data_IF_207695065108
#
_entry.id   IF_207695065108
#
_cell.length_a   1.000
_cell.length_b   1.000
_cell.length_c   1.000
_cell.angle_alpha   90.00
_cell.angle_beta   90.00
_cell.angle_gamma   90.00
#
_symmetry.space_group_name_H-M   'P 1'
#
loop_
_entity.id
_entity.type
_entity.pdbx_description
1 polymer ?
#
# COMPACT_ATOMS: atom_id res chain seq x y z
N UNK A 1 16.70 2.84 0.88
CA UNK A 1 16.63 1.80 0.00
C UNK A 1 17.08 0.69 1.03
N UNK A 2 15.98 -0.39 1.02
CA UNK A 2 16.20 -1.60 1.60
C UNK A 2 17.28 -2.75 1.49
N UNK A 3 17.86 -3.27 2.05
CA UNK A 3 18.72 -4.37 1.87
C UNK A 3 17.80 -5.59 1.81
N UNK A 4 18.60 -6.60 0.83
CA UNK A 4 18.18 -8.28 1.22
C UNK A 4 18.01 -8.22 3.22
N UNK A 5 18.84 -8.12 3.76
CA UNK A 5 18.55 -9.04 4.95
C UNK A 5 17.75 -7.72 5.85
N UNK A 6 17.95 -6.61 5.66
CA UNK A 6 16.63 -5.58 6.07
C UNK A 6 15.02 -5.85 5.46
N UNK A 7 14.96 -6.65 4.36
CA UNK A 7 13.55 -6.85 3.94
C UNK A 7 13.11 -7.60 4.60
N UNK A 8 14.33 -9.16 4.67
CA UNK A 8 14.02 -9.96 5.79
C UNK A 8 13.46 -10.27 6.72
N UNK A 9 14.42 -8.55 7.69
CA UNK A 9 14.21 -8.42 8.87
C UNK A 9 12.67 -8.24 9.16
N UNK A 10 12.30 -7.08 8.13
CA UNK A 10 11.05 -6.70 8.44
C UNK A 10 10.06 -7.45 8.05
N UNK A 11 9.58 -8.92 7.00
CA UNK A 11 9.35 -9.63 7.24
C UNK A 11 8.88 -10.70 8.30
N UNK A 12 10.25 -10.27 9.50
CA UNK A 12 10.11 -11.39 10.24
C UNK A 12 9.23 -10.59 11.61
N UNK A 13 9.89 -9.07 11.41
CA UNK A 13 9.24 -8.43 12.29
C UNK A 13 7.68 -7.91 12.60
N UNK A 14 7.35 -7.89 11.10
CA UNK A 14 5.82 -8.44 11.12
C UNK A 14 4.94 -9.66 11.43
N UNK A 15 5.78 -10.68 11.42
CA UNK A 15 5.11 -11.73 11.50
C UNK A 15 4.66 -12.26 10.17
N UNK A 16 5.22 -12.57 9.05
CA UNK A 16 5.12 -12.38 7.92
C UNK A 16 5.66 -13.34 6.95
N UNK A 17 6.89 -13.75 8.02
CA UNK A 17 7.93 -14.14 7.28
C UNK A 17 7.96 -15.55 7.08
N UNK A 18 7.67 -16.28 5.99
CA UNK A 18 7.67 -17.52 5.49
C UNK A 18 9.12 -17.95 4.80
N UNK A 19 8.96 -18.98 4.89
CA UNK A 19 9.86 -19.87 4.08
C UNK A 19 9.70 -19.64 2.49
N UNK A 20 10.32 -18.47 1.69
CA UNK A 20 10.00 -18.20 0.43
C UNK A 20 11.09 -19.23 -0.63
N UNK A 21 10.26 -19.91 -1.46
CA UNK A 21 11.21 -20.13 -2.39
C UNK A 21 11.84 -19.53 -3.07
N UNK A 22 13.40 -19.54 -3.27
CA UNK A 22 14.12 -18.71 -4.23
C UNK A 22 13.35 -17.83 -5.39
N UNK A 23 12.79 -18.85 -6.08
CA UNK A 23 12.00 -17.60 -7.67
C UNK A 23 11.16 -16.88 -7.23
N UNK A 24 10.34 -17.05 -5.74
CA UNK A 24 9.80 -15.58 -5.53
C UNK A 24 10.07 -14.70 -4.87
N UNK A 25 11.75 -14.97 -4.61
CA UNK A 25 12.44 -13.49 -4.30
C UNK A 25 11.93 -12.43 -4.80
N UNK A 26 12.45 -12.10 -5.92
CA UNK A 26 12.25 -11.11 -6.74
C UNK A 26 10.84 -10.93 -6.80
N UNK A 27 9.42 -11.81 -7.08
CA UNK A 27 8.32 -11.31 -6.86
C UNK A 27 8.05 -10.06 -5.47
N UNK A 28 8.52 -11.06 -4.27
CA UNK A 28 8.59 -10.60 -3.08
C UNK A 28 8.91 -8.84 -2.64
N UNK A 29 10.23 -8.96 -3.64
CA UNK A 29 10.72 -8.03 -2.97
C UNK A 29 10.00 -6.43 -4.29
N UNK A 30 9.31 -6.71 -5.19
CA UNK A 30 8.82 -6.02 -5.70
C UNK A 30 7.63 -5.48 -5.12
N UNK A 31 7.63 -6.16 -3.92
CA UNK A 31 5.91 -5.74 -3.13
C UNK A 31 6.59 -5.38 -2.02
N UNK A 32 7.41 -5.65 -1.25
CA UNK A 32 7.69 -5.32 0.14
C UNK A 32 9.37 -4.43 -0.23
N UNK A 33 10.33 -4.88 -1.06
CA UNK A 33 11.17 -3.53 -1.41
C UNK A 33 10.86 -2.19 -1.89
N UNK A 34 10.46 -2.58 -2.66
CA UNK A 34 9.70 -1.13 -3.48
C UNK A 34 8.47 -0.89 -3.35
N UNK A 35 8.01 -1.69 -2.30
CA UNK A 35 6.50 -0.79 -1.94
C UNK A 35 6.60 0.20 -0.92
N UNK A 36 7.04 0.47 -0.30
CA UNK A 36 7.18 2.05 0.70
C UNK A 36 6.97 3.11 -0.58
N UNK A 37 7.66 3.19 -1.36
CA UNK A 37 7.92 4.33 -2.74
C UNK A 37 6.17 4.40 -3.13
N UNK A 38 5.55 3.39 -3.15
CA UNK A 38 4.29 3.41 -3.78
C UNK A 38 3.51 4.14 -2.71
N UNK A 39 3.50 3.49 -1.60
CA UNK A 39 2.84 4.29 -0.56
C UNK A 39 3.35 5.38 -0.24
N UNK A 40 4.28 5.80 -0.33
CA UNK A 40 4.77 7.55 -0.30
C UNK A 40 4.12 8.40 -1.24
N UNK A 41 3.98 7.83 -2.38
CA UNK A 41 3.24 8.17 -3.82
C UNK A 41 1.97 8.31 -3.25
N UNK A 42 1.59 7.53 -2.85
CA UNK A 42 -0.24 7.48 -2.31
C UNK A 42 -0.79 8.81 -1.01
N UNK A 43 0.34 8.55 -0.03
CA UNK A 43 -0.11 9.46 1.09
C UNK A 43 0.42 10.54 0.89
N UNK A 44 1.07 11.00 -0.16
CA UNK A 44 1.37 12.52 -1.14
C UNK A 44 0.24 12.83 -1.80
N UNK A 45 -0.26 11.69 -2.57
CA UNK A 45 -1.71 12.06 -3.19
C UNK A 45 -2.63 12.39 -2.56
N UNK A 46 -2.97 11.59 -1.17
CA UNK A 46 -4.50 12.03 -0.12
C UNK A 46 -3.50 13.21 0.46
N UNK A 47 -2.73 13.71 0.66
CA UNK A 47 -2.39 15.05 1.83
C UNK A 47 -2.69 16.08 0.50
N UNK A 48 -2.15 15.58 -0.65
CA UNK A 48 -2.36 16.85 -2.02
C UNK A 48 -4.17 17.13 -2.20
N UNK A 49 -4.89 15.91 -2.26
CA UNK A 49 -6.47 16.15 -2.30
C UNK A 49 -7.20 16.80 -0.62
N UNK A 50 -6.57 16.13 0.48
CA UNK A 50 -6.69 16.85 1.56
C UNK A 50 -6.29 18.86 1.66
N UNK A 51 -5.49 19.19 1.51
CA UNK A 51 -5.15 20.28 1.30
C UNK A 51 -6.02 21.48 -0.24
N UNK A 52 -6.51 20.30 -1.01
CA UNK A 52 -7.43 20.97 -2.23
C UNK A 52 -8.58 21.39 -1.39
N UNK A 53 -9.18 20.63 -0.21
CA UNK A 53 -10.21 20.61 0.57
C UNK A 53 -10.05 21.51 1.58
N UNK A 54 -8.47 22.45 2.02
CA UNK A 54 -8.63 23.00 2.96
C UNK A 54 -7.22 23.02 4.01
N UNK A 55 -7.35 22.13 4.41
CA UNK A 55 -6.44 21.80 5.65
C UNK A 55 -4.93 21.46 5.21
N UNK A 56 -4.31 22.35 5.80
CA UNK A 56 -3.02 22.75 6.11
C UNK A 56 -1.80 21.98 5.42
N UNK A 57 -0.93 22.05 4.92
CA UNK A 57 0.02 20.56 4.31
C UNK A 57 0.68 20.00 5.33
N UNK A 58 0.75 20.64 7.03
CA UNK A 58 1.91 19.48 7.67
C UNK A 58 0.36 18.99 8.45
N UNK A 59 -0.62 19.18 8.34
CA UNK A 59 -1.58 17.97 9.07
C UNK A 59 -2.16 17.40 8.16
N UNK A 60 -2.50 18.04 6.32
CA UNK A 60 -2.66 16.69 5.68
C UNK A 60 -1.82 15.46 5.59
N UNK A 61 -0.63 15.90 5.50
CA UNK A 61 0.65 14.72 5.48
C UNK A 61 0.51 13.95 6.92
N UNK A 62 -0.11 14.58 8.33
CA UNK A 62 0.02 13.77 8.83
C UNK A 62 -0.64 12.78 8.94
N UNK A 63 -2.10 13.20 8.92
CA UNK A 63 -3.30 12.41 8.85
C UNK A 63 -3.46 11.57 7.91
N UNK A 64 -2.77 11.88 6.23
CA UNK A 64 -2.54 10.21 5.72
C UNK A 64 -1.85 9.65 5.94
N UNK A 65 -0.37 9.79 6.29
CA UNK A 65 0.31 9.12 7.14
C UNK A 65 -0.38 8.12 7.91
N UNK A 66 -1.11 8.41 9.14
CA UNK A 66 -1.72 8.00 10.44
C UNK A 66 -2.44 6.91 9.59
N UNK A 67 -3.97 7.48 8.57
CA UNK A 67 -4.88 7.01 8.10
C UNK A 67 -3.90 5.12 7.55
N UNK A 68 -3.16 5.65 6.67
CA UNK A 68 -2.66 4.43 6.18
C UNK A 68 -2.15 3.66 7.13
N UNK A 69 -1.22 3.92 8.04
CA UNK A 69 -0.49 3.35 9.26
C UNK A 69 -1.70 2.79 10.09
N UNK A 70 -2.56 3.31 10.10
CA UNK A 70 -4.01 2.28 10.84
C UNK A 70 -4.71 1.55 10.12
N UNK A 71 -4.66 1.93 8.84
CA UNK A 71 -5.36 1.06 8.33
C UNK A 71 -5.11 -0.21 7.86
N UNK A 72 -3.70 -0.24 7.51
CA UNK A 72 -2.60 -1.56 7.44
C UNK A 72 -2.64 -2.40 8.96
N UNK A 73 -2.49 -1.60 10.25
CA UNK A 73 -2.48 -2.23 11.50
C UNK A 73 -3.84 -2.83 11.30
N UNK A 74 -4.72 -2.52 10.87
CA UNK A 74 -6.33 -3.25 10.90
C UNK A 74 -6.32 -4.82 10.13
N UNK A 75 -5.76 -4.74 8.68
CA UNK A 75 -5.38 -5.67 7.78
C UNK A 75 -4.72 -6.85 8.81
N UNK A 76 -3.47 -6.00 9.57
CA UNK A 76 -2.66 -7.03 10.34
C UNK A 76 -3.08 -7.77 11.41
N UNK A 77 -3.89 -7.16 12.35
CA UNK A 77 -4.31 -7.43 13.23
C UNK A 77 -5.44 -7.95 13.62
N UNK A 78 -6.31 -7.88 12.48
CA UNK A 78 -7.75 -9.01 12.49
C UNK A 78 -7.46 -9.97 11.49
N UNK A 79 -6.52 -9.86 10.51
CA UNK A 79 -6.96 -10.52 9.27
C UNK A 79 -7.60 -11.07 8.61
N UNK A 80 -8.71 -9.61 8.72
CA UNK A 80 -9.63 -9.99 8.13
C UNK A 80 -9.44 -9.54 6.19
N UNK A 81 -10.14 -9.83 5.40
CA UNK A 81 -10.13 -9.48 3.87
C UNK A 81 -10.00 -8.42 3.87
N UNK A 82 -9.14 -7.08 3.13
CA UNK A 82 -9.13 -5.63 3.19
C UNK A 82 -10.52 -5.32 2.59
N UNK A 83 -11.22 -6.20 1.87
CA UNK A 83 -12.72 -5.71 0.98
C UNK A 83 -13.35 -5.80 2.37
N UNK A 84 -13.66 -6.83 2.93
CA UNK A 84 -14.29 -6.49 4.50
C UNK A 84 -14.39 -5.67 5.46
N UNK A 85 -13.09 -5.22 5.30
CA UNK A 85 -13.16 -3.94 5.96
C UNK A 85 -13.34 -2.94 5.24
N UNK A 86 -13.33 -2.57 4.22
CA UNK A 86 -13.49 -1.86 3.27
C UNK A 86 -15.34 -1.43 3.54
N UNK A 87 -15.82 -2.18 3.81
CA UNK A 87 -17.13 -2.34 3.18
C UNK A 87 -17.97 -2.08 5.14
N UNK A 88 -16.82 -2.46 5.97
CA UNK A 88 -17.53 -1.95 7.27
C UNK A 88 -17.58 0.00 7.47
N UNK A 89 -16.43 0.59 6.41
CA UNK A 89 -16.36 1.94 6.87
C UNK A 89 -17.02 2.75 5.28
N UNK A 90 -18.00 1.39 4.40
CA UNK A 90 -18.58 2.21 3.68
C UNK A 90 -20.22 2.32 3.61
N UNK A 91 -20.56 3.38 4.44
CA UNK A 91 -22.13 3.04 4.91
C UNK A 91 -22.86 3.26 3.02
N UNK A 92 -23.99 3.52 3.16
CA UNK A 92 -24.90 3.71 2.21
C UNK A 92 -25.03 5.11 1.72
N UNK A 93 -24.41 5.65 0.59
CA UNK A 93 -24.96 7.13 0.79
C UNK A 93 -23.71 7.78 0.87
N UNK A 94 -22.40 7.03 1.66
CA UNK A 94 -21.83 8.07 2.90
C UNK A 94 -20.96 8.25 1.44
N UNK A 95 -19.64 9.58 2.51
CA UNK A 95 -18.70 9.98 1.66
C UNK A 95 -17.56 8.66 1.35
N UNK A 96 -17.45 8.10 1.83
CA UNK A 96 -16.41 6.71 1.98
C UNK A 96 -16.66 6.29 0.89
N UNK A 97 -18.18 5.73 0.49
CA UNK A 97 -17.87 5.07 -0.86
C UNK A 97 -18.18 6.19 -2.28
N UNK A 98 -18.20 7.31 -2.12
CA UNK A 98 -18.33 8.11 -3.05
C UNK A 98 -16.50 8.29 -3.44
N UNK A 99 -15.76 8.33 -2.19
CA UNK A 99 -14.05 8.40 -2.48
C UNK A 99 -13.56 6.95 -3.25
N UNK A 100 -14.44 5.69 -3.00
CA UNK A 100 -13.91 4.67 -3.09
C UNK A 100 -14.52 4.76 -5.07
N UNK A 101 -15.27 5.13 -4.98
CA UNK A 101 -15.76 5.51 -6.43
C UNK A 101 -14.86 5.89 -7.56
N UNK A 102 -14.68 6.77 -7.01
CA UNK A 102 -13.50 7.73 -8.10
C UNK A 102 -12.40 6.92 -8.20
N UNK A 103 -11.80 6.12 -7.16
CA UNK A 103 -10.77 5.60 -7.05
C UNK A 103 -10.90 3.99 -8.57
N UNK A 104 -12.03 3.68 -8.23
CA UNK A 104 -12.21 2.97 -9.16
C UNK A 104 -12.51 3.24 -10.23
N UNK A 105 -13.21 4.52 -10.80
CA UNK A 105 -13.22 4.99 -11.97
C UNK A 105 -11.79 5.46 -12.75
N UNK A 106 -10.86 5.59 -11.78
CA UNK A 106 -9.52 5.85 -12.46
C UNK A 106 -8.48 4.63 -12.57
N UNK A 107 -9.09 3.09 -12.50
CA UNK A 107 -8.40 2.07 -12.70
C UNK A 107 -7.38 1.80 -11.52
N UNK A 108 -7.91 1.96 -10.16
CA UNK A 108 -6.73 2.07 -8.84
C UNK A 108 -6.16 0.68 -8.60
N UNK A 109 -7.03 -0.22 -8.81
CA UNK A 109 -6.76 -2.15 -8.92
C UNK A 109 -5.95 -2.22 -9.52
N UNK A 110 -6.08 -2.21 -10.98
CA UNK A 110 -5.25 -1.83 -12.14
C UNK A 110 -4.12 -1.44 -12.17
N UNK A 111 -3.59 -0.40 -11.69
CA UNK A 111 -2.49 0.61 -11.94
C UNK A 111 -1.72 -0.30 -10.53
N UNK A 112 -2.14 -0.61 -9.32
CA UNK A 112 -1.48 -1.38 -8.26
C UNK A 112 -0.79 -2.43 -8.89
N UNK A 113 -1.63 -3.18 -9.30
CA UNK A 113 -1.59 -4.34 -9.82
C UNK A 113 -0.08 -4.50 -10.77
N UNK A 114 -0.24 -3.43 -11.21
CA UNK A 114 0.36 -3.24 -13.19
C UNK A 114 2.10 -2.75 -12.22
N UNK A 115 2.20 -1.77 -11.16
CA UNK A 115 3.48 -0.97 -10.54
C UNK A 115 3.92 -2.25 -10.00
N UNK A 116 3.87 -3.19 -9.40
CA UNK A 116 4.37 -4.54 -9.02
C UNK A 116 4.85 -5.62 -9.82
N UNK A 117 3.80 -5.30 -10.93
CA UNK A 117 4.35 -6.72 -12.25
C UNK A 117 5.50 -5.73 -12.64
N UNK A 118 5.57 -4.69 -12.71
CA UNK A 118 6.65 -3.82 -13.37
C UNK A 118 7.99 -4.14 -12.48
N UNK A 119 7.44 -3.72 -11.28
CA UNK A 119 9.35 -4.08 -10.23
C UNK A 119 9.13 -5.71 -10.12
N UNK A 120 8.67 -6.27 -10.61
CA UNK A 120 9.03 -7.76 -10.86
C UNK A 120 9.92 -8.04 -11.84
N UNK A 121 9.56 -7.63 -13.11
CA UNK A 121 9.93 -7.50 -14.31
C UNK A 121 11.62 -7.28 -14.63
N UNK A 122 11.27 -5.97 -13.58
CA UNK A 122 12.78 -5.22 -13.42
C UNK A 122 13.76 -5.68 -12.65
N UNK A 123 13.20 -6.25 -11.80
CA UNK A 123 13.84 -7.31 -10.67
C UNK A 123 14.78 -8.66 -11.11
N UNK A 124 13.87 -9.22 -12.42
CA UNK A 124 14.10 -10.36 -12.72
C UNK A 124 15.43 -10.05 -13.81
N UNK A 125 15.11 -8.82 -14.68
CA UNK A 125 16.72 -8.28 -15.35
C UNK A 125 17.77 -8.15 -14.67
N UNK A 126 17.36 -7.31 -13.38
CA UNK A 126 18.90 -7.34 -12.67
C UNK A 126 19.38 -7.67 -12.26
N UNK A 127 18.68 -9.38 -11.61
CA UNK A 127 19.18 -10.41 -11.12
C UNK A 127 19.41 -11.60 -12.02
N UNK A 128 20.29 -10.98 -13.17
CA UNK A 128 21.13 -11.82 -14.21
C UNK A 128 22.22 -11.06 -14.69
#
# INVERSE_FOLDING_TARGET
RQTVQEFLQDMRYSGHLDELEERLIDAASALSGCGPAYMYLFIEALADGAVACGIPRGKAMEYAAATMAGAAQMVLTTGLHPGALKDAVCSPGGSTIAGVRVLEQHGFRGAAMDCVAAAYEKNKLLGK
#
